data_IF_821411048572
#
_entry.id   IF_821411048572
#
_cell.length_a   1.000
_cell.length_b   1.000
_cell.length_c   1.000
_cell.angle_alpha   90.00
_cell.angle_beta   90.00
_cell.angle_gamma   90.00
#
_symmetry.space_group_name_H-M   'P 1'
#
loop_
_entity.id
_entity.type
_entity.pdbx_description
1 polymer ?
#
# COMPACT_ATOMS: atom_id res chain seq x y z
N UNK A 1 -18.98 -5.75 -14.60
CA UNK A 1 -18.98 -6.91 -16.04
C UNK A 1 -19.64 -7.80 -15.91
N UNK A 2 -20.73 -7.90 -17.58
CA UNK A 2 -21.96 -8.54 -17.50
C UNK A 2 -21.89 -10.36 -17.12
N UNK A 3 -20.72 -10.58 -17.34
CA UNK A 3 -20.62 -12.59 -17.14
C UNK A 3 -19.54 -12.65 -16.53
N UNK A 4 -18.98 -11.96 -15.32
CA UNK A 4 -17.24 -12.83 -14.94
C UNK A 4 -16.36 -12.71 -15.63
N UNK A 5 -16.36 -12.50 -16.84
CA UNK A 5 -15.13 -12.99 -18.25
C UNK A 5 -13.97 -12.00 -17.61
N UNK A 6 -12.81 -12.34 -17.19
CA UNK A 6 -11.52 -11.81 -17.44
C UNK A 6 -10.96 -11.34 -18.63
N UNK A 7 -11.57 -10.06 -19.41
CA UNK A 7 -10.98 -9.77 -20.79
C UNK A 7 -8.96 -9.48 -20.98
N UNK A 8 -8.81 -9.49 -19.93
CA UNK A 8 -7.20 -9.20 -20.39
C UNK A 8 -6.71 -10.84 -19.63
N UNK A 9 -5.93 -11.46 -20.14
CA UNK A 9 -5.23 -13.02 -19.60
C UNK A 9 -4.22 -12.36 -18.47
N UNK A 10 -4.08 -11.27 -17.87
CA UNK A 10 -3.46 -11.28 -16.71
C UNK A 10 -4.31 -10.68 -15.60
N UNK A 11 -3.78 -10.90 -14.21
CA UNK A 11 -4.71 -10.10 -12.99
C UNK A 11 -4.25 -10.49 -12.18
N UNK A 12 -4.25 -9.44 -11.24
CA UNK A 12 -4.09 -9.81 -9.76
C UNK A 12 -5.61 -10.45 -8.76
N UNK A 13 -4.88 -11.84 -7.90
CA UNK A 13 -5.90 -12.21 -6.95
C UNK A 13 -5.04 -11.36 -5.65
N UNK A 14 -6.65 -11.16 -5.45
CA UNK A 14 -6.61 -10.32 -3.80
C UNK A 14 -7.18 -11.20 -2.70
N UNK A 15 -6.47 -11.88 -2.08
CA UNK A 15 -7.37 -12.75 -0.92
C UNK A 15 -7.58 -11.76 0.13
N UNK A 16 -8.64 -11.88 0.02
CA UNK A 16 -9.53 -11.08 1.38
C UNK A 16 -9.51 -12.26 3.24
N UNK A 17 -9.58 -13.42 2.85
CA UNK A 17 -9.21 -14.58 3.80
C UNK A 17 -8.19 -13.86 4.53
N UNK A 18 -6.85 -13.66 3.88
CA UNK A 18 -5.78 -12.64 3.90
C UNK A 18 -4.98 -11.90 4.80
N UNK A 19 -6.12 -11.15 4.17
CA UNK A 19 -6.10 -9.89 4.74
C UNK A 19 -7.17 -9.79 5.97
N UNK A 20 -8.02 -10.53 6.34
CA UNK A 20 -8.52 -10.64 7.83
C UNK A 20 -7.22 -11.10 8.76
N UNK A 21 -6.83 -12.07 8.35
CA UNK A 21 -5.95 -12.84 9.04
C UNK A 21 -4.83 -11.81 9.83
N UNK A 22 -4.25 -11.21 8.39
CA UNK A 22 -3.45 -10.07 9.03
C UNK A 22 -4.12 -9.15 10.18
N UNK A 23 -5.32 -8.53 9.53
CA UNK A 23 -6.20 -7.73 10.53
C UNK A 23 -6.67 -8.08 12.02
N UNK A 24 -6.32 -9.69 12.11
CA UNK A 24 -6.49 -9.71 13.52
C UNK A 24 -5.21 -10.38 14.18
N UNK A 25 -4.24 -10.44 13.29
CA UNK A 25 -2.96 -10.52 13.78
C UNK A 25 -2.40 -8.72 14.78
N UNK A 26 -2.88 -8.07 13.95
CA UNK A 26 -2.64 -6.42 13.99
C UNK A 26 -3.22 -6.57 15.07
N UNK A 27 -4.68 -6.67 15.53
CA UNK A 27 -5.72 -6.43 16.56
C UNK A 27 -4.68 -7.21 18.23
N UNK A 28 -4.38 -9.01 17.62
CA UNK A 28 -3.84 -9.29 18.82
C UNK A 28 -2.95 -8.63 19.59
N UNK A 29 -2.27 -7.63 18.84
CA UNK A 29 -0.85 -7.10 19.37
C UNK A 29 -1.13 -5.89 19.38
N UNK A 30 -1.82 -4.85 18.91
CA UNK A 30 -2.37 -3.93 19.31
C UNK A 30 -3.36 -3.36 20.87
N UNK A 31 -3.99 -4.32 20.58
CA UNK A 31 -4.88 -4.74 21.90
C UNK A 31 -6.03 -3.26 21.37
N UNK A 32 -7.21 -3.12 22.38
CA UNK A 32 -7.82 -1.78 22.44
C UNK A 32 -7.55 -0.59 21.64
N UNK A 33 -6.32 -0.08 21.04
CA UNK A 33 -5.66 0.83 20.51
C UNK A 33 -6.15 0.95 19.11
N UNK A 34 -6.33 1.99 18.66
CA UNK A 34 -7.16 2.48 17.16
C UNK A 34 -6.46 2.19 16.35
N UNK A 35 -7.13 1.29 15.40
CA UNK A 35 -6.29 0.64 13.89
C UNK A 35 -6.62 1.92 12.60
N UNK A 36 -5.56 2.63 12.79
CA UNK A 36 -5.40 3.49 11.24
C UNK A 36 -5.46 2.91 10.27
N UNK A 37 -5.91 1.76 8.94
CA UNK A 37 -5.38 1.68 7.92
C UNK A 37 -5.24 1.89 7.19
N UNK A 38 -4.21 1.82 6.72
CA UNK A 38 -3.51 2.62 5.32
C UNK A 38 -3.88 2.21 4.04
N UNK A 39 -4.19 2.95 3.56
CA UNK A 39 -5.37 2.56 2.05
C UNK A 39 -4.79 3.58 1.07
N UNK A 40 -3.91 4.01 0.96
CA UNK A 40 -2.93 5.08 0.03
C UNK A 40 -2.43 4.06 -1.61
N UNK A 41 -2.46 4.98 -1.68
CA UNK A 41 -1.87 4.28 -3.44
C UNK A 41 -2.64 3.05 -3.95
N UNK A 42 -3.61 3.03 -4.03
CA UNK A 42 -4.46 2.50 -4.34
C UNK A 42 -4.70 0.82 -3.46
N UNK A 43 -4.13 1.10 -2.59
CA UNK A 43 -3.62 0.10 -1.45
C UNK A 43 -2.71 -0.84 -1.27
N UNK A 44 -1.53 -0.36 -1.67
CA UNK A 44 -0.39 -0.58 -1.85
C UNK A 44 -0.71 -1.61 -3.19
N UNK A 45 -1.24 -1.04 -4.11
CA UNK A 45 -1.86 -2.07 -5.49
C UNK A 45 -2.90 -2.87 -5.30
N UNK A 46 -3.64 -3.00 -4.42
CA UNK A 46 -4.60 -3.94 -4.14
C UNK A 46 -6.17 -3.51 -4.80
N UNK A 47 -6.20 -2.52 -4.94
CA UNK A 47 -7.87 -1.89 -4.66
C UNK A 47 -8.44 -1.24 -3.99
N UNK A 48 -8.01 0.53 -4.01
CA UNK A 48 -8.42 1.17 -2.88
C UNK A 48 -9.70 1.15 -2.25
N UNK A 49 -10.69 0.99 -2.91
CA UNK A 49 -12.39 0.56 -2.57
C UNK A 49 -12.89 -1.07 -1.86
N UNK A 50 -12.09 -1.57 -2.40
CA UNK A 50 -12.80 -3.14 -2.33
C UNK A 50 -12.00 -3.49 -0.57
N UNK A 51 -10.71 -3.09 -0.70
CA UNK A 51 -10.29 -3.16 0.80
C UNK A 51 -10.13 -2.27 1.78
N UNK A 52 -10.49 -1.11 1.43
CA UNK A 52 -11.55 0.00 2.23
C UNK A 52 -12.44 -0.69 2.95
N UNK A 53 -13.60 -1.19 2.00
CA UNK A 53 -14.52 -1.91 2.28
C UNK A 53 -14.39 -2.96 3.66
N UNK A 54 -13.62 -3.76 3.03
CA UNK A 54 -13.34 -5.02 3.65
C UNK A 54 -12.63 -4.70 5.38
N UNK A 55 -11.76 -3.78 5.46
CA UNK A 55 -10.99 -3.52 6.80
C UNK A 55 -12.05 -2.42 7.41
N UNK A 56 -13.01 -1.78 6.51
CA UNK A 56 -14.40 -1.14 7.42
C UNK A 56 -15.53 -2.57 8.05
N UNK A 57 -15.77 -3.11 7.57
CA UNK A 57 -16.40 -4.72 8.19
C UNK A 57 -15.36 -5.02 9.03
N UNK A 58 -14.71 -5.18 8.88
CA UNK A 58 -13.04 -6.00 9.73
C UNK A 58 -13.36 -5.24 11.07
N UNK A 59 -13.56 -3.71 11.23
CA UNK A 59 -13.78 -2.98 12.59
C UNK A 59 -12.84 -1.81 12.48
N UNK A 60 -11.64 -1.64 11.43
CA UNK A 60 -10.73 -0.17 10.97
C UNK A 60 -11.27 0.54 11.95
N UNK A 61 -10.90 1.41 13.09
CA UNK A 61 -11.38 2.55 13.30
C UNK A 61 -11.06 3.93 12.33
N UNK A 62 -10.33 3.79 11.74
CA UNK A 62 -9.72 4.83 10.88
C UNK A 62 -9.22 4.13 9.43
N UNK A 63 -9.94 5.06 8.22
CA UNK A 63 -8.84 4.86 7.39
C UNK A 63 -7.80 5.88 7.00
N UNK A 64 -6.87 5.87 6.74
CA UNK A 64 -5.61 6.75 6.00
C UNK A 64 -5.57 6.56 4.53
N UNK A 65 -5.21 7.65 3.90
CA UNK A 65 -5.28 7.77 2.32
C UNK A 65 -4.28 8.73 2.44
N UNK A 66 -3.15 9.53 1.24
CA UNK A 66 -2.06 9.84 1.22
C UNK A 66 -2.77 11.31 0.31
N UNK A 67 -3.84 11.60 -0.21
CA UNK A 67 -4.28 12.72 -1.11
C UNK A 67 -5.74 12.66 -1.02
N UNK A 68 -6.45 13.88 -1.12
CA UNK A 68 -7.39 14.55 -1.23
C UNK A 68 -8.23 13.51 -2.54
N UNK A 69 -7.64 12.97 -3.39
CA UNK A 69 -8.34 12.36 -4.69
C UNK A 69 -8.64 11.26 -3.94
N UNK A 70 -7.46 10.56 -3.58
CA UNK A 70 -8.10 8.85 -2.95
C UNK A 70 -9.13 8.98 -1.52
N UNK A 71 -9.45 10.32 -1.08
CA UNK A 71 -10.49 9.87 0.25
C UNK A 71 -11.79 10.62 -0.40
N UNK A 72 -11.50 10.78 -1.50
CA UNK A 72 -13.10 11.34 -2.18
C UNK A 72 -13.76 9.78 -3.06
N UNK A 73 -12.63 9.19 -3.47
CA UNK A 73 -12.57 7.94 -4.45
C UNK A 73 -13.80 7.23 -3.53
N UNK A 74 -12.89 7.04 -2.36
CA UNK A 74 -13.23 5.98 -1.02
C UNK A 74 -15.06 6.29 -0.32
N UNK A 75 -14.94 7.79 -0.50
CA UNK A 75 -16.13 8.52 -0.15
C UNK A 75 -17.12 8.48 -0.90
N UNK A 76 -17.01 8.85 -2.24
CA UNK A 76 -18.14 8.37 -3.46
C UNK A 76 -18.52 6.96 -3.69
N UNK A 77 -17.32 5.95 -3.19
CA UNK A 77 -18.07 4.45 -3.18
C UNK A 77 -18.44 4.16 -1.90
N UNK A 78 -19.02 4.82 -1.08
CA UNK A 78 -19.78 4.54 -0.13
C UNK A 78 -18.58 3.74 0.93
N UNK A 79 -17.56 4.79 1.58
CA UNK A 79 -16.75 4.21 2.49
C UNK A 79 -17.62 4.92 4.08
N UNK A 80 -18.16 4.18 4.72
CA UNK A 80 -18.40 5.42 5.81
C UNK A 80 -17.28 5.72 7.17
N UNK A 81 -16.44 4.54 7.53
CA UNK A 81 -15.18 5.28 8.54
C UNK A 81 -14.96 6.61 8.11
N UNK A 82 -14.32 7.59 9.67
CA UNK A 82 -13.65 8.44 9.33
C UNK A 82 -12.39 8.32 8.17
N UNK A 83 -11.83 8.98 7.27
CA UNK A 83 -10.85 9.31 6.33
C UNK A 83 -9.84 9.76 6.60
N UNK A 84 -8.77 9.74 7.30
CA UNK A 84 -7.47 10.85 7.31
C UNK A 84 -7.07 10.69 6.32
N UNK A 85 -6.82 12.65 5.76
CA UNK A 85 -5.95 12.69 4.28
C UNK A 85 -4.41 12.76 5.18
N UNK A 86 -3.32 11.82 5.19
CA UNK A 86 -2.55 12.58 5.59
C UNK A 86 -1.03 12.85 4.82
N UNK A 87 -1.35 13.52 3.62
CA UNK A 87 -0.97 14.84 2.22
C UNK A 87 -1.39 16.03 3.20
N UNK A 88 -0.83 16.62 1.71
CA UNK A 88 -1.38 17.99 2.00
C UNK A 88 -2.47 18.14 0.98
N UNK A 89 -2.82 19.03 1.47
CA UNK A 89 -4.58 20.39 1.14
C UNK A 89 -4.21 21.28 0.80
N UNK A 90 -4.36 21.63 -0.30
CA UNK A 90 -4.09 23.40 -0.15
C UNK A 90 -5.53 24.19 -0.21
N UNK A 91 -5.61 25.25 0.27
CA UNK A 91 -6.23 25.99 1.19
C UNK A 91 -7.61 26.20 0.08
N UNK A 92 -7.70 25.97 -1.06
CA UNK A 92 -8.58 26.34 -2.21
C UNK A 92 -9.17 25.14 -2.43
N UNK A 93 -8.91 23.76 -1.90
CA UNK A 93 -9.66 22.73 -1.41
C UNK A 93 -10.65 22.48 -0.39
N UNK A 94 -10.80 23.45 0.49
CA UNK A 94 -11.68 23.17 1.92
C UNK A 94 -12.94 22.63 1.77
N UNK A 95 -13.47 23.28 0.89
CA UNK A 95 -15.14 22.90 0.31
C UNK A 95 -15.10 21.22 0.11
N UNK A 96 -13.94 20.56 -0.49
CA UNK A 96 -14.07 19.09 -0.57
C UNK A 96 -13.90 18.35 0.61
N UNK A 97 -13.25 18.89 1.28
CA UNK A 97 -13.06 18.38 3.08
C UNK A 97 -14.66 18.50 3.54
N UNK A 98 -15.35 19.13 3.70
CA UNK A 98 -16.40 19.13 4.18
C UNK A 98 -17.47 18.51 3.23
N UNK A 99 -17.64 18.56 2.11
CA UNK A 99 -18.54 17.97 1.27
C UNK A 99 -18.32 16.22 1.17
N UNK A 100 -17.35 15.82 1.43
CA UNK A 100 -16.74 14.28 1.46
C UNK A 100 -16.52 13.97 3.14
N UNK A 101 -16.81 14.74 3.79
CA UNK A 101 -16.61 14.18 5.40
C UNK A 101 -15.42 13.84 5.28
N UNK A 102 -14.04 14.61 5.35
CA UNK A 102 -12.83 13.75 5.32
C UNK A 102 -11.85 14.78 6.43
N UNK A 103 -11.20 13.76 7.01
CA UNK A 103 -10.10 14.36 8.41
C UNK A 103 -8.45 14.84 7.73
N UNK A 104 -8.83 16.11 7.23
CA UNK A 104 -7.04 16.44 6.85
C UNK A 104 -6.21 16.25 8.11
N UNK A 105 -5.09 16.21 7.68
CA UNK A 105 -4.32 16.85 8.34
C UNK A 105 -3.82 18.59 7.94
N UNK A 106 -3.57 18.76 8.87
CA UNK A 106 -2.88 20.38 9.28
C UNK A 106 -1.42 21.08 9.74
N UNK A 107 -1.27 21.18 8.56
CA UNK A 107 0.52 21.10 8.51
C UNK A 107 0.89 23.17 8.21
N UNK A 108 -0.49 23.94 7.90
CA UNK A 108 0.10 25.25 8.49
C UNK A 108 -1.19 26.07 8.85
N UNK A 109 -1.12 27.13 9.49
CA UNK A 109 -2.09 28.18 10.22
C UNK A 109 -2.74 28.27 8.81
N UNK A 110 -2.58 28.86 7.66
CA UNK A 110 -2.97 29.75 6.33
C UNK A 110 -4.04 28.13 5.91
N UNK A 111 -3.51 26.95 6.07
CA UNK A 111 -4.36 26.22 5.43
C UNK A 111 -5.93 25.90 6.85
N UNK A 112 -5.37 25.94 7.63
CA UNK A 112 -6.61 26.43 8.94
C UNK A 112 -7.39 27.58 9.18
N UNK A 113 -6.55 28.58 8.90
CA UNK A 113 -7.36 29.90 8.60
C UNK A 113 -8.54 29.52 7.13
N UNK A 114 -8.09 28.72 6.05
CA UNK A 114 -9.01 29.13 5.14
C UNK A 114 -10.06 28.27 5.70
N UNK A 115 -9.50 26.83 5.72
CA UNK A 115 -10.92 25.75 6.67
C UNK A 115 -11.46 26.65 7.74
N UNK A 116 -11.20 27.10 8.85
CA UNK A 116 -11.79 28.06 9.46
C UNK A 116 -12.96 29.15 8.76
N UNK A 117 -12.64 30.15 8.15
CA UNK A 117 -13.41 31.03 7.30
C UNK A 117 -14.39 30.38 6.46
N UNK A 118 -14.52 29.05 6.06
CA UNK A 118 -15.15 28.49 5.21
C UNK A 118 -16.18 27.64 6.13
N UNK A 119 -15.84 27.42 7.56
CA UNK A 119 -16.71 26.69 8.02
C UNK A 119 -17.73 27.09 9.32
N UNK A 120 -16.99 28.76 9.13
CA UNK A 120 -17.51 29.55 9.63
C UNK A 120 -19.28 30.08 8.41
N UNK A 121 -18.70 30.16 7.34
CA UNK A 121 -19.61 30.63 6.23
C UNK A 121 -20.71 29.71 6.18
N UNK A 122 -20.53 28.27 6.63
CA UNK A 122 -21.46 27.16 6.50
C UNK A 122 -22.19 26.21 7.90
N UNK A 123 -21.69 27.07 8.75
CA UNK A 123 -22.04 26.77 10.04
C UNK A 123 -21.35 25.18 10.54
N UNK A 124 -20.58 24.56 9.77
CA UNK A 124 -19.85 23.43 9.95
C UNK A 124 -18.87 23.74 11.18
N UNK A 125 -18.44 22.19 11.45
CA UNK A 125 -17.60 21.87 11.88
C UNK A 125 -16.52 20.48 11.57
N UNK A 126 -15.39 20.67 12.09
CA UNK A 126 -14.87 19.53 11.97
C UNK A 126 -13.61 19.04 12.69
N UNK A 127 -13.05 17.38 12.61
CA UNK A 127 -12.21 17.36 13.32
C UNK A 127 -10.68 17.10 12.25
N UNK A 128 -10.43 17.15 12.84
CA UNK A 128 -8.63 17.02 12.18
C UNK A 128 -7.00 16.36 12.85
N UNK A 129 -6.25 16.31 12.08
CA UNK A 129 -4.77 15.76 12.58
C UNK A 129 -4.29 16.90 12.93
N UNK A 130 -3.59 16.84 13.40
CA UNK A 130 -1.86 17.81 13.17
C UNK A 130 -0.78 17.17 13.07
N UNK A 131 0.07 17.46 12.25
CA UNK A 131 1.41 16.70 12.01
C UNK A 131 2.41 17.21 12.28
N UNK A 132 3.53 16.83 13.25
CA UNK A 132 4.09 17.12 13.79
C UNK A 132 5.29 16.25 13.16
N UNK A 133 6.52 16.57 12.59
CA UNK A 133 7.90 16.62 12.07
C UNK A 133 8.75 16.54 13.38
N UNK A 134 9.18 15.07 14.07
CA UNK A 134 9.97 14.74 14.92
C UNK A 134 11.33 14.41 14.55
N UNK A 135 11.61 14.49 12.82
CA UNK A 135 12.97 13.92 12.36
C UNK A 135 12.82 13.16 10.90
N UNK A 136 11.66 12.91 10.94
CA UNK A 136 11.04 12.14 9.32
C UNK A 136 11.47 13.39 8.28
N UNK A 137 11.81 15.13 7.98
CA UNK A 137 12.13 15.69 7.34
C UNK A 137 11.52 16.09 6.11
N UNK A 138 9.93 15.16 6.19
CA UNK A 138 9.40 14.96 4.86
C UNK A 138 8.20 16.28 5.16
N UNK A 139 7.20 15.67 5.84
CA UNK A 139 5.94 17.15 6.32
C UNK A 139 5.78 16.96 7.95
N UNK A 140 4.91 18.15 8.11
CA UNK A 140 4.94 18.39 9.49
C UNK A 140 5.38 19.81 10.37
N UNK A 141 4.44 19.87 11.43
CA UNK A 141 5.25 21.07 11.71
C UNK A 141 6.59 20.56 12.16
N UNK A 142 7.52 21.91 12.89
CA UNK A 142 8.73 20.96 13.51
C UNK A 142 8.60 21.00 15.01
N UNK A 143 8.88 20.02 15.78
CA UNK A 143 8.61 19.58 17.07
C UNK A 143 8.65 20.59 17.92
N UNK A 144 9.52 21.53 17.85
CA UNK A 144 10.27 22.80 18.80
C UNK A 144 9.21 24.15 18.60
N UNK A 145 8.80 24.00 17.15
CA UNK A 145 7.36 25.34 16.84
C UNK A 145 6.03 24.29 17.06
N UNK A 146 5.64 23.32 17.57
CA UNK A 146 4.21 22.95 17.37
C UNK A 146 3.95 22.92 18.83
N UNK A 147 4.07 23.28 19.73
CA UNK A 147 3.41 23.73 20.62
C UNK A 147 2.76 25.30 20.45
N UNK A 148 3.23 25.92 20.18
CA UNK A 148 2.77 27.50 19.81
C UNK A 148 1.89 27.33 18.54
N UNK A 149 2.13 26.82 17.59
CA UNK A 149 1.35 26.39 16.09
C UNK A 149 0.00 25.52 16.95
N UNK A 150 0.13 24.55 17.52
CA UNK A 150 -1.36 24.19 18.44
C UNK A 150 -2.25 24.82 19.28
N UNK A 151 -1.09 25.76 20.17
CA UNK A 151 -2.38 26.27 20.68
C UNK A 151 -2.89 27.78 19.95
N UNK A 152 -2.55 28.23 19.21
CA UNK A 152 -2.79 28.92 17.72
C UNK A 152 -4.33 28.65 17.47
N UNK A 153 -3.82 26.96 16.85
CA UNK A 153 -5.22 26.18 16.11
C UNK A 153 -6.22 26.28 17.23
N UNK A 154 -5.91 25.77 18.53
CA UNK A 154 -7.04 25.68 19.68
C UNK A 154 -8.14 27.28 19.35
N UNK A 155 -7.32 28.55 18.59
CA UNK A 155 -8.44 29.27 19.07
C UNK A 155 -9.36 29.36 18.04
N UNK A 156 -9.24 28.67 16.33
CA UNK A 156 -10.34 28.11 15.81
C UNK A 156 -11.90 27.46 16.25
N UNK A 157 -12.73 28.30 16.68
CA UNK A 157 -13.99 27.97 16.61
C UNK A 157 -14.47 26.18 16.62
N UNK A 158 -14.28 26.57 14.96
CA UNK A 158 -14.96 25.34 14.06
C UNK A 158 -13.62 24.46 13.82
N UNK A 159 -13.03 24.18 14.58
CA UNK A 159 -11.63 22.77 13.97
C UNK A 159 -11.68 22.45 15.53
N UNK A 160 -11.59 21.07 15.67
CA UNK A 160 -11.49 20.07 16.87
C UNK A 160 -10.22 19.47 16.01
N UNK A 161 -9.08 19.67 17.11
CA UNK A 161 -8.04 18.72 16.96
C UNK A 161 -8.12 17.62 17.63
N UNK A 162 -8.86 16.42 16.74
CA UNK A 162 -8.76 15.21 17.16
C UNK A 162 -7.61 14.41 17.66
N UNK A 163 -6.70 14.47 16.91
CA UNK A 163 -5.35 13.91 16.67
C UNK A 163 -4.27 14.58 16.76
N UNK A 164 -3.34 14.17 16.97
CA UNK A 164 -1.69 14.10 16.83
C UNK A 164 -0.80 13.01 16.26
N UNK A 165 -0.04 13.73 15.30
CA UNK A 165 0.75 12.25 14.79
C UNK A 165 2.18 12.26 14.39
N UNK A 166 3.45 11.75 14.55
CA UNK A 166 4.86 11.97 13.61
C UNK A 166 5.23 10.23 12.49
N UNK A 167 5.90 10.42 12.15
CA UNK A 167 6.24 9.33 11.97
C UNK A 167 7.66 8.91 11.97
N UNK A 168 7.92 7.51 12.23
CA UNK A 168 9.18 7.21 12.64
C UNK A 168 10.08 6.81 10.70
N UNK A 169 11.15 7.35 10.56
CA UNK A 169 12.01 7.39 9.72
C UNK A 169 13.49 5.75 9.33
N UNK A 170 13.52 5.27 10.64
CA UNK A 170 14.29 4.15 11.05
C UNK A 170 13.45 2.86 11.72
N UNK A 171 12.58 3.38 12.05
CA UNK A 171 11.49 2.09 12.72
C UNK A 171 11.73 0.72 12.25
N UNK A 172 12.10 0.40 10.63
CA UNK A 172 12.45 -0.77 9.91
C UNK A 172 13.99 -0.99 9.72
N UNK A 173 14.94 -0.28 10.81
CA UNK A 173 15.78 -0.37 10.00
C UNK A 173 16.43 -1.26 11.39
N UNK A 174 18.08 -1.63 11.06
CA UNK A 174 18.48 -2.40 12.44
C UNK A 174 18.67 -1.25 13.56
N UNK A 175 19.22 -0.34 13.58
CA UNK A 175 19.66 0.39 14.48
C UNK A 175 18.14 1.42 14.60
N UNK A 176 17.86 1.57 15.54
CA UNK A 176 16.49 2.39 16.71
C UNK A 176 16.80 3.08 17.19
N UNK A 177 18.10 3.77 17.53
CA UNK A 177 18.34 5.11 18.45
C UNK A 177 17.56 6.25 18.32
N UNK A 178 17.33 6.12 16.29
CA UNK A 178 17.06 7.71 15.80
C UNK A 178 15.74 7.76 16.31
N UNK A 179 15.14 6.28 16.40
CA UNK A 179 13.53 6.28 16.60
C UNK A 179 12.97 6.15 17.78
N UNK A 180 13.72 5.98 18.64
CA UNK A 180 12.83 6.52 20.06
C UNK A 180 13.73 7.81 20.75
N UNK A 181 14.81 8.38 19.58
CA UNK A 181 14.97 10.29 19.34
C UNK A 181 13.68 11.07 19.47
N UNK A 182 13.48 10.45 18.22
CA UNK A 182 11.91 10.39 17.67
C UNK A 182 10.64 10.46 18.43
N UNK A 183 10.50 9.55 19.11
CA UNK A 183 9.20 9.13 20.35
C UNK A 183 9.41 9.99 21.14
N UNK A 184 10.70 10.14 21.51
CA UNK A 184 11.08 11.29 22.87
C UNK A 184 10.89 12.71 22.46
N UNK A 185 10.85 13.78 20.89
CA UNK A 185 10.69 14.54 20.91
C UNK A 185 9.40 14.32 20.69
N UNK A 186 8.62 13.18 20.14
CA UNK A 186 6.74 13.30 20.19
C UNK A 186 6.25 13.41 21.45
N UNK A 187 6.65 12.96 22.52
CA UNK A 187 6.32 12.99 24.17
C UNK A 187 6.68 14.23 24.48
N UNK A 188 7.47 14.76 24.24
CA UNK A 188 7.83 15.77 24.54
C UNK A 188 6.60 17.14 24.41
N UNK A 189 6.14 16.58 23.22
CA UNK A 189 4.88 17.72 22.59
C UNK A 189 4.12 17.65 23.56
N UNK A 190 3.44 16.63 23.41
CA UNK A 190 2.28 15.53 24.62
C UNK A 190 2.53 16.10 25.96
N UNK A 191 3.52 15.94 26.42
CA UNK A 191 3.66 16.71 27.70
C UNK A 191 3.68 18.30 27.98
N UNK A 192 3.86 18.82 27.09
CA UNK A 192 4.23 20.10 27.47
C UNK A 192 2.64 20.18 27.29
N UNK A 193 1.79 19.95 26.16
CA UNK A 193 0.40 20.22 25.76
C UNK A 193 -0.75 20.41 26.89
N UNK A 194 -0.33 19.11 27.30
CA UNK A 194 -1.09 18.23 28.37
C UNK A 194 -0.68 19.14 29.66
N UNK A 195 0.65 20.11 29.80
CA UNK A 195 1.10 20.80 31.15
C UNK A 195 0.50 22.09 30.98
N UNK A 196 -0.18 22.51 29.82
CA UNK A 196 -0.75 23.68 28.97
C UNK A 196 -2.64 23.39 29.34
N UNK A 197 -2.53 22.82 29.58
CA UNK A 197 -4.65 22.16 30.06
C UNK A 197 -5.02 21.68 28.68
N UNK A 198 -4.06 21.67 27.17
CA UNK A 198 -4.64 21.08 25.66
C UNK A 198 -4.30 19.25 26.08
N UNK A 199 -5.76 18.74 26.03
CA UNK A 199 -5.90 17.46 26.06
C UNK A 199 -6.32 16.98 24.30
N UNK A 200 -5.59 16.20 23.76
CA UNK A 200 -5.53 15.62 22.54
C UNK A 200 -6.18 13.98 22.21
N UNK A 201 -7.23 13.56 22.14
CA UNK A 201 -7.38 12.47 22.40
C UNK A 201 -7.01 11.42 21.59
N UNK A 202 -6.51 11.35 20.21
CA UNK A 202 -5.64 10.40 19.78
C UNK A 202 -4.30 10.83 19.74
N UNK A 203 -3.21 10.20 20.17
CA UNK A 203 -1.93 9.98 19.79
C UNK A 203 -1.59 9.23 19.03
N UNK A 204 -0.58 9.50 17.84
CA UNK A 204 -0.37 8.19 17.15
C UNK A 204 0.92 8.55 16.31
N UNK A 205 2.08 7.54 16.47
CA UNK A 205 3.20 8.04 15.65
C UNK A 205 3.58 6.02 15.09
N UNK A 206 3.37 5.24 15.66
CA UNK A 206 3.43 3.84 15.44
C UNK A 206 2.77 3.61 14.12
N UNK A 207 4.10 2.63 13.34
CA UNK A 207 3.29 2.36 11.68
C UNK A 207 3.77 0.72 11.81
N UNK A 208 3.41 0.12 11.05
CA UNK A 208 3.92 -1.49 10.64
C UNK A 208 4.91 -2.36 11.69
N UNK A 209 6.40 -1.51 11.32
CA UNK A 209 7.81 -2.21 12.02
C UNK A 209 7.83 -1.39 13.27
N UNK A 210 6.90 -0.65 14.04
CA UNK A 210 6.99 -0.18 15.10
C UNK A 210 6.29 -1.21 16.07
N UNK A 211 4.71 -1.73 15.45
CA UNK A 211 3.80 -2.45 15.95
C UNK A 211 4.49 -4.12 16.34
N UNK A 212 5.61 -4.94 15.28
CA UNK A 212 6.24 -5.44 15.28
C UNK A 212 7.06 -5.31 16.22
N UNK A 213 8.13 -4.27 16.45
CA UNK A 213 9.24 -4.89 17.31
C UNK A 213 9.13 -4.01 18.48
N UNK A 214 8.79 -2.62 18.67
CA UNK A 214 8.50 -1.34 19.63
C UNK A 214 6.99 -1.18 19.73
N UNK A 215 6.09 -2.16 20.21
CA UNK A 215 4.77 -2.25 20.32
C UNK A 215 4.28 -0.84 21.45
N UNK A 216 5.26 -0.51 22.55
CA UNK A 216 5.31 0.31 24.03
C UNK A 216 4.88 1.75 22.86
N UNK A 217 5.58 2.01 21.58
CA UNK A 217 5.64 3.25 21.59
C UNK A 217 3.96 3.44 20.50
N UNK A 218 2.86 2.06 20.81
CA UNK A 218 1.92 2.39 19.81
C UNK A 218 0.63 3.42 20.29
N UNK A 219 1.48 4.46 21.44
CA UNK A 219 -0.05 5.08 22.30
C UNK A 219 -1.16 4.39 21.95
N UNK A 220 -2.09 5.80 21.58
CA UNK A 220 -3.64 5.87 21.61
C UNK A 220 -3.74 4.95 20.33
N UNK A 221 -3.25 4.99 19.04
CA UNK A 221 -3.64 4.05 17.52
C UNK A 221 -2.22 3.93 17.44
N UNK A 222 -2.42 3.47 16.21
CA UNK A 222 -1.13 2.82 15.16
C UNK A 222 -1.72 3.08 13.59
N UNK A 223 -0.79 3.28 12.57
CA UNK A 223 -1.21 3.57 11.26
C UNK A 223 -0.30 2.04 10.61
N UNK A 224 -1.19 1.20 10.08
CA UNK A 224 -1.03 0.12 9.91
C UNK A 224 -1.39 0.03 8.44
N UNK A 225 -0.04 -0.25 7.40
CA UNK A 225 -0.18 -0.35 6.11
C UNK A 225 0.55 -2.09 5.42
N UNK A 226 1.28 -1.79 5.35
CA UNK A 226 2.43 -3.06 4.90
C UNK A 226 2.11 -4.55 5.15
N UNK A 227 1.69 -4.28 6.94
CA UNK A 227 1.29 -5.53 7.50
C UNK A 227 0.20 -6.15 7.16
N UNK A 228 -0.64 -5.58 6.42
CA UNK A 228 -2.32 -5.57 6.55
C UNK A 228 -2.27 -6.54 5.22
N UNK A 229 -1.42 -6.25 4.32
CA UNK A 229 -1.49 -6.57 2.76
C UNK A 229 -0.11 -8.05 2.98
N UNK A 230 0.41 -8.00 3.94
CA UNK A 230 0.79 -9.61 4.44
C UNK A 230 2.40 -9.61 3.64
N UNK A 231 2.98 -8.50 4.35
CA UNK A 231 4.76 -7.85 3.79
C UNK A 231 5.07 -7.44 4.73
N UNK A 232 5.96 -8.21 5.47
CA UNK A 232 7.12 -7.48 6.19
C UNK A 232 7.61 -6.28 6.24
N UNK A 233 7.62 -4.98 7.06
CA UNK A 233 8.55 -3.97 6.61
C UNK A 233 9.71 -4.12 5.97
N UNK A 234 10.73 -4.71 6.92
CA UNK A 234 12.15 -4.92 6.29
C UNK A 234 12.62 -6.18 7.11
N UNK A 235 13.96 -6.33 6.68
CA UNK A 235 14.45 -7.92 6.61
C UNK A 235 15.01 -7.71 8.15
N UNK A 236 15.03 -6.64 8.72
CA UNK A 236 15.36 -6.03 9.76
C UNK A 236 14.49 -6.16 10.98
N UNK A 237 13.19 -6.55 10.67
CA UNK A 237 12.52 -6.50 11.45
C UNK A 237 11.88 -7.62 11.98
N UNK A 238 11.77 -8.33 13.17
CA UNK A 238 11.39 -9.87 13.78
C UNK A 238 10.75 -10.63 12.74
N UNK A 239 10.32 -11.81 12.83
CA UNK A 239 10.03 -12.71 12.03
C UNK A 239 8.81 -12.83 12.29
N UNK A 240 7.61 -12.59 11.98
CA UNK A 240 5.99 -12.29 11.89
C UNK A 240 5.20 -12.82 11.10
N UNK A 241 4.29 -14.31 11.18
CA UNK A 241 3.46 -14.98 10.65
C UNK A 241 2.70 -13.71 9.59
N UNK A 242 3.01 -13.60 8.34
CA UNK A 242 2.16 -12.86 8.12
C UNK A 242 1.38 -13.64 6.58
N UNK A 243 0.24 -13.32 5.85
CA UNK A 243 -0.23 -14.07 4.77
C UNK A 243 -0.56 -13.09 3.21
N UNK A 244 0.02 -13.43 2.75
CA UNK A 244 0.75 -12.38 1.28
C UNK A 244 -0.93 -12.33 0.77
N UNK A 245 -1.32 -10.75 0.52
CA UNK A 245 -2.73 -10.59 0.10
C UNK A 245 -2.59 -10.77 -1.32
N UNK A 246 -1.86 -10.55 -2.03
CA UNK A 246 -1.83 -10.38 -3.15
C UNK A 246 -1.27 -11.33 -4.09
N UNK A 247 -1.64 -12.05 -5.12
CA UNK A 247 -0.51 -12.80 -6.22
C UNK A 247 -1.08 -12.39 -7.69
N UNK A 248 -0.17 -12.28 -8.54
CA UNK A 248 -0.12 -11.95 -9.93
C UNK A 248 0.44 -13.33 -10.79
N UNK A 249 -1.19 -13.67 -11.50
CA UNK A 249 -1.23 -14.70 -12.34
C UNK A 249 -1.55 -14.16 -13.72
N UNK A 250 -0.76 -14.84 -15.09
CA UNK A 250 -1.25 -14.53 -16.11
C UNK A 250 -1.36 -16.02 -16.87
N UNK A 251 -1.96 -15.48 -18.07
CA UNK A 251 -1.92 -17.02 -19.00
C UNK A 251 -0.85 -16.97 -20.37
N UNK A 252 -0.47 -17.62 -20.77
CA UNK A 252 0.58 -18.18 -21.73
C UNK A 252 -0.06 -17.46 -23.22
N UNK A 253 -0.05 -16.49 -23.72
CA UNK A 253 -0.94 -16.15 -25.00
C UNK A 253 -0.01 -16.15 -26.39
N UNK A 254 1.21 -16.85 -26.32
CA UNK A 254 1.80 -17.47 -27.54
C UNK A 254 3.03 -18.28 -27.83
N UNK A 255 2.98 -19.71 -28.04
CA UNK A 255 4.26 -20.40 -27.87
C UNK A 255 4.93 -20.57 -29.14
N UNK A 256 6.63 -20.67 -29.26
CA UNK A 256 7.02 -20.69 -30.42
C UNK A 256 8.09 -22.00 -30.27
N UNK A 257 8.72 -22.83 -30.92
CA UNK A 257 9.57 -23.04 -30.75
C UNK A 257 10.82 -22.28 -32.19
N UNK A 258 12.14 -22.40 -31.11
CA UNK A 258 13.50 -21.25 -32.33
C UNK A 258 14.33 -22.45 -32.00
N UNK A 259 14.99 -22.26 -33.14
CA UNK A 259 16.64 -22.94 -33.35
C UNK A 259 17.62 -22.04 -31.78
N UNK A 260 18.58 -23.16 -32.05
CA UNK A 260 19.92 -22.11 -31.24
C UNK A 260 20.47 -21.06 -31.69
N UNK A 261 20.69 -20.37 -30.97
CA UNK A 261 21.50 -18.89 -31.59
C UNK A 261 20.40 -17.70 -31.88
N UNK A 262 19.07 -17.83 -31.37
CA UNK A 262 18.14 -17.52 -31.97
C UNK A 262 17.80 -15.87 -31.04
N UNK A 263 18.18 -14.48 -31.44
CA UNK A 263 17.95 -13.87 -31.12
C UNK A 263 16.58 -13.47 -29.91
N UNK A 264 16.15 -12.97 -28.77
CA UNK A 264 15.07 -13.30 -28.07
C UNK A 264 14.79 -11.40 -27.36
N UNK A 265 13.20 -10.85 -27.84
CA UNK A 265 13.18 -9.41 -27.66
C UNK A 265 14.16 -8.61 -27.81
N UNK A 266 13.78 -7.38 -27.39
CA UNK A 266 14.53 -5.94 -27.99
C UNK A 266 16.15 -5.74 -27.72
N UNK A 267 16.92 -5.58 -28.46
CA UNK A 267 17.99 -5.02 -28.62
C UNK A 267 19.08 -6.28 -28.43
N UNK A 268 18.57 -7.53 -28.64
CA UNK A 268 19.32 -8.97 -28.98
C UNK A 268 19.63 -9.18 -27.48
N UNK A 269 19.43 -9.37 -26.35
CA UNK A 269 20.29 -9.27 -25.09
C UNK A 269 20.26 -10.53 -24.56
N UNK A 270 19.36 -11.70 -24.90
CA UNK A 270 19.48 -12.99 -25.13
C UNK A 270 19.11 -13.90 -26.37
N UNK A 271 20.53 -15.06 -26.41
CA UNK A 271 20.37 -15.94 -27.44
C UNK A 271 20.28 -17.04 -26.91
N UNK A 272 19.40 -17.80 -27.55
CA UNK A 272 18.77 -19.44 -27.30
C UNK A 272 20.18 -20.30 -27.17
N UNK A 273 20.53 -21.09 -25.96
CA UNK A 273 21.86 -21.99 -26.41
C UNK A 273 21.77 -23.24 -26.99
N UNK A 274 20.72 -23.65 -27.45
CA UNK A 274 19.69 -24.64 -27.50
C UNK A 274 17.97 -24.41 -28.54
N UNK A 275 18.18 -25.52 -28.82
CA UNK A 275 16.64 -25.37 -29.34
C UNK A 275 15.40 -25.51 -28.30
N UNK A 276 14.87 -24.40 -28.63
CA UNK A 276 13.95 -23.29 -26.70
C UNK A 276 12.57 -23.64 -27.63
N UNK A 277 11.67 -23.92 -26.70
CA UNK A 277 10.38 -23.12 -26.70
C UNK A 277 10.33 -22.15 -25.68
N UNK A 278 10.17 -21.09 -26.61
CA UNK A 278 9.49 -19.74 -26.02
C UNK A 278 8.23 -19.16 -25.96
N UNK A 279 7.45 -19.13 -24.77
CA UNK A 279 6.38 -18.73 -24.25
C UNK A 279 6.32 -17.06 -24.00
N UNK A 280 5.59 -16.33 -24.27
CA UNK A 280 4.89 -14.75 -24.58
C UNK A 280 4.10 -14.87 -23.53
N UNK A 281 4.42 -13.62 -22.66
CA UNK A 281 3.32 -13.54 -20.93
C UNK A 281 2.98 -11.86 -21.03
N UNK A 282 1.00 -11.84 -21.16
CA UNK A 282 0.95 -10.22 -21.65
C UNK A 282 1.09 -9.51 -20.44
N UNK A 283 2.01 -9.72 -19.80
CA UNK A 283 2.64 -8.38 -18.66
C UNK A 283 3.55 -7.75 -19.28
N UNK A 284 4.01 -6.62 -18.67
CA UNK A 284 5.31 -6.07 -18.78
C UNK A 284 5.11 -4.78 -17.62
N UNK A 285 6.52 -4.12 -18.40
CA UNK A 285 6.29 -2.77 -17.42
C UNK A 285 5.09 -1.57 -17.11
N UNK A 286 4.57 -1.57 -18.40
CA UNK A 286 3.23 -0.52 -18.42
C UNK A 286 2.20 -0.95 -17.28
N UNK A 287 2.07 -2.55 -16.56
CA UNK A 287 1.17 -3.46 -15.99
C UNK A 287 1.97 -3.45 -14.61
N UNK A 288 3.06 -2.89 -14.50
CA UNK A 288 4.12 -2.73 -13.30
C UNK A 288 4.99 -4.09 -13.26
N UNK A 289 5.15 -5.22 -14.42
CA UNK A 289 6.59 -5.94 -14.00
C UNK A 289 7.52 -5.22 -14.66
N UNK A 290 8.98 -5.11 -13.28
CA UNK A 290 9.52 -4.34 -13.30
C UNK A 290 10.67 -4.45 -14.51
N UNK A 291 11.06 -3.45 -15.51
CA UNK A 291 11.89 -3.93 -16.61
C UNK A 291 13.12 -4.42 -16.61
N UNK A 292 13.62 -4.13 -15.00
CA UNK A 292 15.07 -4.45 -14.63
C UNK A 292 15.42 -5.91 -14.38
N UNK A 293 13.91 -6.66 -14.06
CA UNK A 293 13.77 -8.19 -14.12
C UNK A 293 14.54 -8.71 -15.29
N UNK A 294 14.88 -8.17 -16.75
CA UNK A 294 15.78 -8.76 -18.26
C UNK A 294 16.33 -9.51 -18.12
N UNK A 295 16.34 -10.80 -18.35
CA UNK A 295 17.79 -12.12 -18.34
C UNK A 295 17.75 -12.34 -16.63
N UNK A 296 16.95 -12.13 -15.84
CA UNK A 296 17.07 -11.97 -14.06
C UNK A 296 15.70 -12.45 -13.26
N UNK A 297 14.56 -12.00 -13.40
CA UNK A 297 13.33 -12.36 -13.44
C UNK A 297 12.84 -14.19 -13.20
N UNK A 298 12.06 -14.20 -12.69
CA UNK A 298 11.60 -15.92 -13.03
C UNK A 298 9.85 -15.71 -12.60
N UNK A 299 9.20 -16.85 -13.24
CA UNK A 299 8.10 -17.08 -12.98
C UNK A 299 7.93 -18.32 -12.85
N UNK A 300 6.37 -18.71 -11.83
CA UNK A 300 6.53 -20.28 -11.91
C UNK A 300 5.18 -20.94 -12.88
N UNK A 301 5.63 -21.83 -13.52
CA UNK A 301 4.83 -22.26 -14.72
C UNK A 301 4.88 -24.02 -14.07
N UNK A 302 3.14 -24.76 -13.99
CA UNK A 302 3.41 -26.04 -13.73
C UNK A 302 4.14 -25.98 -12.09
N UNK A 303 4.43 -25.37 -11.36
CA UNK A 303 5.20 -25.65 -10.14
C UNK A 303 6.62 -25.93 -10.38
N UNK A 304 6.78 -25.04 -11.15
CA UNK A 304 8.09 -25.23 -11.64
C UNK A 304 8.76 -23.30 -12.14
N UNK A 305 9.93 -22.90 -11.35
CA UNK A 305 10.47 -22.06 -11.64
C UNK A 305 10.98 -21.85 -13.28
N UNK A 306 10.77 -20.91 -14.00
CA UNK A 306 11.08 -20.62 -15.26
C UNK A 306 11.79 -19.24 -15.89
N UNK A 307 12.46 -19.29 -16.15
CA UNK A 307 13.70 -17.75 -16.52
C UNK A 307 12.37 -16.72 -17.39
N UNK A 308 12.83 -15.64 -17.22
CA UNK A 308 12.57 -14.75 -17.98
C UNK A 308 13.49 -14.30 -18.92
N UNK A 309 13.15 -14.11 -20.71
CA UNK A 309 14.51 -14.53 -21.21
C UNK A 309 14.24 -13.09 -22.29
N UNK A 310 15.63 -12.39 -22.36
CA UNK A 310 15.09 -10.97 -23.40
C UNK A 310 14.64 -9.86 -22.32
N UNK A 311 14.86 -8.99 -23.06
CA UNK A 311 14.29 -7.53 -22.66
C UNK A 311 12.68 -7.54 -22.03
N UNK A 312 12.46 -7.38 -20.83
CA UNK A 312 10.59 -6.95 -20.61
C UNK A 312 9.96 -5.40 -21.59
N UNK A 313 9.16 -6.27 -22.18
CA UNK A 313 8.72 -5.30 -22.84
C UNK A 313 7.44 -4.19 -22.23
N UNK A 314 6.81 -3.28 -23.11
CA UNK A 314 5.71 -2.33 -22.38
C UNK A 314 4.71 -3.11 -21.97
N UNK A 315 4.22 -4.04 -22.49
CA UNK A 315 2.74 -4.83 -22.33
C UNK A 315 3.64 -6.36 -22.54
N UNK A 316 4.28 -6.82 -22.36
CA UNK A 316 4.99 -8.74 -22.68
C UNK A 316 5.96 -8.98 -22.17
N UNK A 317 6.40 -9.96 -21.79
CA UNK A 317 7.46 -10.97 -21.84
C UNK A 317 7.91 -12.20 -22.00
N UNK A 318 8.78 -12.80 -22.04
CA UNK A 318 8.94 -14.01 -22.60
C UNK A 318 9.91 -14.90 -21.59
N UNK A 319 9.76 -16.30 -21.44
CA UNK A 319 10.67 -17.38 -20.87
C UNK A 319 10.59 -18.46 -21.40
N UNK A 320 11.71 -18.99 -21.14
CA UNK A 320 12.22 -20.75 -21.51
C UNK A 320 11.11 -21.53 -21.00
N UNK A 321 10.38 -21.96 -21.71
CA UNK A 321 9.68 -23.29 -21.65
C UNK A 321 9.97 -24.29 -21.69
N UNK A 322 11.08 -24.73 -22.37
CA UNK A 322 11.94 -25.88 -23.31
C UNK A 322 11.49 -26.86 -22.38
N UNK A 323 11.68 -26.98 -20.61
CA UNK A 323 11.93 -27.95 -20.05
C UNK A 323 10.76 -28.56 -19.70
N UNK A 324 9.66 -27.85 -20.03
CA UNK A 324 8.17 -27.83 -19.11
C UNK A 324 7.46 -28.56 -20.74
N UNK A 325 6.55 -29.93 -19.95
CA UNK A 325 6.17 -30.52 -20.89
C UNK A 325 4.87 -30.11 -21.09
N UNK A 326 3.78 -30.60 -22.19
CA UNK A 326 2.79 -30.15 -22.49
C UNK A 326 2.40 -29.21 -22.27
N UNK A 327 2.70 -28.02 -22.32
CA UNK A 327 2.38 -26.43 -22.42
C UNK A 327 1.66 -26.64 -23.52
N UNK A 328 0.45 -25.09 -23.64
CA UNK A 328 -0.14 -24.68 -24.61
C UNK A 328 -0.80 -23.59 -24.21
N UNK A 329 -1.14 -22.89 -25.35
CA UNK A 329 -1.66 -21.71 -25.20
C UNK A 329 -3.06 -21.07 -24.15
N UNK A 330 -2.98 -20.93 -23.28
CA UNK A 330 -4.18 -20.13 -22.05
C UNK A 330 -3.30 -21.16 -20.80
N UNK A 331 -2.13 -21.76 -20.75
CA UNK A 331 -2.21 -22.42 -19.31
C UNK A 331 -1.36 -21.14 -18.91
N UNK A 332 -1.57 -21.38 -17.34
CA UNK A 332 -1.80 -20.45 -16.36
C UNK A 332 0.04 -20.06 -16.05
N UNK A 333 0.23 -18.85 -15.85
CA UNK A 333 1.87 -18.52 -15.25
C UNK A 333 1.58 -17.65 -13.93
N UNK A 334 2.22 -18.14 -12.89
CA UNK A 334 2.30 -17.29 -11.45
C UNK A 334 3.67 -16.65 -11.54
N UNK A 335 3.29 -15.30 -11.31
CA UNK A 335 4.20 -14.04 -11.57
C UNK A 335 4.67 -14.02 -10.23
N UNK A 336 3.76 -13.51 -9.27
CA UNK A 336 3.68 -13.60 -8.08
C UNK A 336 3.29 -14.49 -7.26
N UNK A 337 3.05 -15.19 -5.92
CA UNK A 337 2.17 -15.95 -5.40
C UNK A 337 2.76 -17.59 -4.97
N UNK A 338 2.18 -18.31 -5.20
CA UNK A 338 2.36 -19.97 -5.40
C UNK A 338 2.20 -20.76 -6.24
N UNK A 339 2.72 -21.72 -6.52
CA UNK A 339 1.90 -22.95 -7.56
C UNK A 339 3.06 -24.53 -7.18
N UNK A 340 2.25 -25.30 -6.62
CA UNK A 340 2.67 -26.03 -5.95
C UNK A 340 3.52 -25.86 -4.96
N UNK A 341 4.61 -26.56 -4.96
CA UNK A 341 5.74 -25.88 -3.61
C UNK A 341 6.41 -24.49 -3.73
N UNK A 342 6.38 -24.53 -5.32
CA UNK A 342 7.19 -22.73 -5.57
C UNK A 342 6.36 -22.03 -5.11
N UNK A 343 7.01 -20.96 -4.89
CA UNK A 343 6.62 -19.27 -4.31
C UNK A 343 7.78 -18.03 -5.03
N UNK A 344 7.26 -17.28 -5.57
CA UNK A 344 7.61 -15.75 -5.82
C UNK A 344 7.27 -14.63 -5.43
N UNK A 345 7.90 -14.25 -4.11
CA UNK A 345 7.30 -13.41 -3.31
C UNK A 345 7.75 -11.87 -3.85
N UNK A 346 7.27 -10.99 -3.36
CA UNK A 346 7.02 -9.64 -3.62
C UNK A 346 8.32 -8.90 -3.27
N UNK A 347 9.01 -9.84 -1.81
CA UNK A 347 10.09 -9.46 -1.23
C UNK A 347 11.78 -10.09 -1.99
N UNK A 348 10.96 -11.02 -2.53
CA UNK A 348 12.05 -12.14 -3.44
C UNK A 348 12.36 -10.73 -4.54
N UNK A 349 11.24 -10.57 -5.37
CA UNK A 349 11.75 -9.86 -6.30
C UNK A 349 11.95 -8.27 -6.68
N UNK A 350 11.91 -7.52 -5.06
CA UNK A 350 13.01 -6.45 -4.25
C UNK A 350 13.83 -7.05 -4.40
N UNK A 351 14.58 -7.55 -3.05
CA UNK A 351 15.88 -8.16 -3.53
C UNK A 351 16.97 -8.43 -4.77
N UNK A 352 16.27 -8.86 -5.61
CA UNK A 352 16.72 -9.15 -7.21
C UNK A 352 16.69 -7.80 -7.52
N UNK A 353 16.45 -6.95 -7.17
CA UNK A 353 16.41 -5.03 -8.13
C UNK A 353 16.51 -3.78 -6.74
N UNK A 354 17.34 -5.05 -5.49
CA UNK A 354 18.01 -3.53 -4.77
C UNK A 354 16.81 -2.66 -4.21
N UNK A 355 15.46 -3.11 -3.82
CA UNK A 355 14.24 -2.07 -3.42
C UNK A 355 13.81 -2.66 -2.48
N UNK A 356 12.53 -2.26 -2.68
CA UNK A 356 11.74 -2.54 -1.35
C UNK A 356 10.16 -3.05 -2.08
N UNK A 357 9.42 -4.21 -0.95
CA UNK A 357 8.72 -4.79 -0.95
C UNK A 357 7.30 -3.86 -1.96
N UNK A 358 7.53 -2.91 -0.95
CA UNK A 358 6.43 -1.89 -0.99
C UNK A 358 6.23 -1.18 -2.26
N UNK A 359 7.65 -1.15 -2.77
CA UNK A 359 7.44 -0.70 -4.54
C UNK A 359 6.51 -1.64 -5.71
N UNK A 360 7.28 -3.26 -4.96
CA UNK A 360 6.57 -4.06 -6.45
C UNK A 360 5.33 -4.33 -6.13
N UNK A 361 4.79 -4.07 -4.99
CA UNK A 361 3.36 -4.27 -4.91
C UNK A 361 2.82 -3.15 -5.36
N UNK A 362 3.21 -1.81 -4.72
CA UNK A 362 1.98 -0.56 -5.57
C UNK A 362 2.41 0.14 -6.72
N UNK A 363 3.38 -0.80 -7.69
CA UNK A 363 3.33 -0.48 -9.08
C UNK A 363 2.58 -1.40 -9.78
N UNK A 364 2.00 -2.79 -9.48
CA UNK A 364 0.44 -3.03 -10.10
C UNK A 364 -0.48 -1.97 -10.87
N UNK A 365 -0.30 -1.57 -11.69
CA UNK A 365 -1.40 -1.11 -12.67
C UNK A 365 -2.73 -1.12 -12.04
N UNK A 366 -3.43 0.03 -12.37
CA UNK A 366 -4.57 0.07 -12.13
C UNK A 366 -5.58 -0.68 -13.31
N UNK A 367 -4.78 -0.49 -14.43
CA UNK A 367 -5.32 -1.72 -15.72
C UNK A 367 -5.22 -3.02 -15.81
N UNK A 368 -4.49 -3.81 -14.75
CA UNK A 368 -4.79 -4.99 -14.33
C UNK A 368 -5.82 -5.22 -13.48
N UNK A 369 -6.55 -6.14 -13.91
CA UNK A 369 -7.86 -6.50 -13.37
C UNK A 369 -7.43 -6.57 -11.72
N UNK A 370 -8.06 -6.77 -10.73
CA UNK A 370 -8.36 -7.41 -9.20
C UNK A 370 -9.72 -8.10 -8.84
N UNK A 371 -9.04 -9.46 -9.19
CA UNK A 371 -10.17 -10.24 -8.30
C UNK A 371 -9.89 -11.05 -7.23
N UNK A 372 -10.73 -9.98 -6.36
CA UNK A 372 -11.40 -10.55 -4.85
C UNK A 372 -11.81 -11.84 -4.62
N UNK A 373 -10.54 -12.78 -4.03
CA UNK A 373 -11.02 -13.96 -3.35
C UNK A 373 -11.73 -14.16 -1.75
N UNK A 374 -13.10 -14.97 -1.42
CA UNK A 374 -13.05 -14.69 -0.36
C UNK A 374 -13.69 -16.17 -0.16
N UNK A 375 -12.97 -17.15 0.83
CA UNK A 375 -13.77 -18.22 1.03
C UNK A 375 -13.42 -19.22 -0.14
N UNK A 376 -12.23 -19.15 -0.61
CA UNK A 376 -11.30 -19.74 -2.03
C UNK A 376 -12.33 -19.92 -3.62
N UNK A 377 -13.37 -18.65 -3.00
CA UNK A 377 -13.79 -18.82 -4.67
C UNK A 377 -14.15 -16.76 -4.61
N UNK A 378 -13.64 -16.67 -6.07
CA UNK A 378 -14.04 -15.20 -6.73
C UNK A 378 -15.45 -14.49 -5.93
N UNK A 379 -15.42 -13.32 -5.70
CA UNK A 379 -16.71 -12.44 -5.02
C UNK A 379 -16.77 -11.86 -5.69
N UNK A 380 -15.42 -10.73 -6.75
CA UNK A 380 -16.19 -9.47 -7.02
C UNK A 380 -14.74 -9.54 -8.16
N UNK A 381 -14.97 -9.10 -9.11
CA UNK A 381 -13.53 -8.71 -10.08
C UNK A 381 -14.00 -7.12 -11.03
N UNK A 382 -12.86 -6.62 -10.59
CA UNK A 382 -12.78 -5.07 -10.85
C UNK A 382 -11.96 -4.89 -11.97
N UNK A 383 -12.25 -4.32 -13.14
CA UNK A 383 -11.18 -3.74 -14.57
C UNK A 383 -11.30 -2.43 -14.47
N UNK A 384 -10.45 -2.13 -15.87
CA UNK A 384 -10.27 -0.76 -16.33
C UNK A 384 -11.58 -0.26 -16.70
N UNK A 385 -12.78 -0.60 -17.08
CA UNK A 385 -13.81 -0.35 -17.30
C UNK A 385 -15.32 -0.20 -16.61
N UNK A 386 -14.42 -0.82 -14.87
CA UNK A 386 -15.69 -0.36 -13.85
C UNK A 386 -15.30 0.63 -13.11
N UNK A 387 -14.49 1.52 -13.56
CA UNK A 387 -14.33 3.10 -12.75
C UNK A 387 -14.46 4.18 -13.87
#
# INVERSE_FOLDING_TARGET
MKNGVLLRPVWAEINLDNLKKNYEKVREIIGNRKLIAVVKSNAYGHGSVEIAKELENLGADYLAVRNLEEGIELRSEGVEKPILIMGYVFPKQVNYIVEFSLTPTILSLEFAEELQRFLETYGERIKVHVKIDTGMGRLGVPYKDSIEFIKKLTEFKNIEIEGIYSHFSTADEEDKSFTEEQFKRFMYVVDELEREGIKIPLKHIGNSATVIDLPKFSLDGVRIGIMLYGLKPSIFVREINLHPVMSIRAKIIFLKRVDKGTPISYGRKFYTERESIIATIPMGYSDGYPRALTNIGEVIVKGRRVRVVGRVCMGKFMIDVTDIPDLKVGDEVTIIGRDGEEEITATEIAEKLDTINYEIVSRISRSVPRVYIKEGKPVKIVSFLDG
#
